data_IF_211787555838
#
_entry.id   IF_211787555838
#
_cell.length_a   1.000
_cell.length_b   1.000
_cell.length_c   1.000
_cell.angle_alpha   90.00
_cell.angle_beta   90.00
_cell.angle_gamma   90.00
#
_symmetry.space_group_name_H-M   'P 1'
#
loop_
_entity.id
_entity.type
_entity.pdbx_description
1 polymer ?
#
# COMPACT_ATOMS: atom_id res chain seq x y z
N UNK A 1 -6.86 2.99 -10.72
CA UNK A 1 -7.33 4.29 -10.43
C UNK A 1 -7.33 4.89 -12.12
N UNK A 2 -8.33 4.87 -12.99
CA UNK A 2 -8.87 4.89 -14.21
C UNK A 2 -9.29 6.82 -14.14
N UNK A 3 -8.80 7.41 -14.66
CA UNK A 3 -9.04 9.04 -15.46
C UNK A 3 -10.18 9.32 -15.26
N UNK A 4 -11.11 8.29 -15.47
CA UNK A 4 -12.03 9.37 -14.87
C UNK A 4 -12.58 9.01 -13.48
N UNK A 5 -12.68 8.08 -12.75
CA UNK A 5 -12.15 7.62 -11.13
C UNK A 5 -11.93 9.25 -10.81
N UNK A 6 -10.08 9.28 -10.83
CA UNK A 6 -9.48 10.53 -10.64
C UNK A 6 -9.78 11.85 -10.91
N UNK A 7 -10.57 12.05 -12.00
CA UNK A 7 -11.20 13.31 -12.60
C UNK A 7 -12.77 13.34 -11.46
N UNK A 8 -13.10 12.34 -11.02
CA UNK A 8 -14.24 12.34 -10.17
C UNK A 8 -13.82 12.92 -8.56
N UNK A 9 -12.69 11.87 -8.41
CA UNK A 9 -11.87 12.28 -6.72
C UNK A 9 -11.20 14.01 -6.82
N UNK A 10 -10.69 14.49 -7.99
CA UNK A 10 -10.34 15.76 -8.33
C UNK A 10 -11.27 16.89 -7.87
N UNK A 11 -12.79 16.46 -7.99
CA UNK A 11 -13.81 17.38 -8.31
C UNK A 11 -14.05 17.71 -7.12
N UNK A 12 -14.26 16.45 -6.36
CA UNK A 12 -14.77 16.36 -5.10
C UNK A 12 -13.69 16.93 -4.30
N UNK A 13 -12.32 17.20 -4.40
CA UNK A 13 -11.49 17.23 -3.76
C UNK A 13 -11.75 19.10 -3.35
N UNK A 14 -12.31 19.51 -4.88
CA UNK A 14 -12.23 21.15 -5.15
C UNK A 14 -13.73 21.42 -4.65
N UNK A 15 -14.38 20.72 -3.94
CA UNK A 15 -15.66 21.23 -3.23
C UNK A 15 -16.70 20.92 -3.97
N UNK A 16 -16.84 20.56 -5.53
CA UNK A 16 -17.76 20.52 -6.21
C UNK A 16 -18.88 19.05 -5.78
N UNK A 17 -19.87 19.37 -6.04
CA UNK A 17 -20.58 17.90 -5.83
C UNK A 17 -21.14 17.20 -6.86
N UNK A 18 -20.91 16.34 -6.27
CA UNK A 18 -20.65 15.18 -7.78
C UNK A 18 -22.19 13.79 -7.28
N UNK A 19 -22.99 13.72 -8.50
CA UNK A 19 -23.76 12.88 -8.59
C UNK A 19 -24.06 11.95 -9.80
N UNK A 20 -23.84 10.96 -8.92
CA UNK A 20 -24.32 10.18 -8.08
C UNK A 20 -22.84 10.73 -7.20
N UNK A 21 -23.30 10.43 -5.81
CA UNK A 21 -22.47 10.56 -5.08
C UNK A 21 -20.80 9.93 -4.83
N UNK A 22 -19.95 9.66 -5.14
CA UNK A 22 -18.98 8.59 -5.03
C UNK A 22 -18.40 8.32 -4.23
N UNK A 23 -18.51 6.89 -3.65
CA UNK A 23 -17.77 6.26 -2.94
C UNK A 23 -15.91 5.56 -2.59
N UNK A 24 -15.30 5.87 -2.04
CA UNK A 24 -14.03 5.79 -2.08
C UNK A 24 -13.39 5.01 -1.08
N UNK A 25 -12.13 4.08 -0.74
CA UNK A 25 -12.24 3.27 -0.03
C UNK A 25 -10.58 3.44 0.06
N UNK A 26 -9.94 3.06 1.39
CA UNK A 26 -8.82 2.81 1.45
C UNK A 26 -8.78 1.25 1.69
N UNK A 27 -8.19 0.42 0.79
CA UNK A 27 -7.80 -0.85 1.07
C UNK A 27 -6.77 -1.52 0.80
N UNK A 28 -6.13 -2.45 1.72
CA UNK A 28 -4.60 -3.08 2.19
C UNK A 28 -5.02 -3.58 2.62
N UNK A 29 -3.84 -4.85 3.37
CA UNK A 29 -3.07 -5.92 3.71
C UNK A 29 -3.79 -6.13 4.96
N UNK A 30 -4.88 -5.83 6.13
CA UNK A 30 -5.86 -5.99 6.89
C UNK A 30 -6.94 -6.67 6.59
N UNK A 31 -7.65 -6.13 4.99
CA UNK A 31 -8.15 -6.98 4.25
C UNK A 31 -8.37 -7.80 3.39
N UNK A 32 -7.62 -7.08 2.41
CA UNK A 32 -7.18 -7.69 1.14
C UNK A 32 -6.98 -9.07 1.14
N UNK A 33 -5.75 -9.42 1.49
CA UNK A 33 -5.49 -11.08 1.54
C UNK A 33 -6.21 -12.14 1.84
N UNK A 34 -7.00 -11.91 2.99
CA UNK A 34 -7.78 -13.01 3.64
C UNK A 34 -9.19 -12.94 2.44
N UNK A 35 -10.02 -11.49 2.04
CA UNK A 35 -11.17 -11.21 1.24
C UNK A 35 -10.59 -12.14 -0.03
N UNK A 36 -9.26 -12.35 -0.63
CA UNK A 36 -8.69 -12.64 -1.88
C UNK A 36 -8.50 -14.21 -1.66
N UNK A 37 -8.48 -15.05 -0.38
CA UNK A 37 -8.06 -16.08 -0.29
C UNK A 37 -6.79 -16.74 -0.14
N UNK A 38 -6.01 -15.66 -0.01
CA UNK A 38 -3.86 -15.84 0.63
C UNK A 38 -4.29 -15.33 1.90
N UNK A 39 -2.67 -15.56 2.02
CA UNK A 39 -1.69 -15.25 3.55
C UNK A 39 -1.69 -13.74 3.84
N UNK A 40 -1.79 -13.38 4.89
CA UNK A 40 -1.38 -12.02 4.97
C UNK A 40 0.59 -12.02 4.46
N UNK A 41 1.32 -13.11 4.81
CA UNK A 41 2.21 -13.01 4.17
C UNK A 41 2.47 -13.28 3.15
N UNK A 42 1.66 -14.49 1.91
CA UNK A 42 1.80 -14.06 1.16
C UNK A 42 1.63 -12.98 -0.17
N UNK A 43 0.72 -12.09 0.91
CA UNK A 43 0.55 -10.98 0.23
C UNK A 43 1.50 -9.80 0.20
N UNK A 44 2.28 -10.21 1.20
CA UNK A 44 3.85 -9.15 1.78
C UNK A 44 5.16 -9.98 0.61
N UNK A 45 5.07 -10.56 0.57
CA UNK A 45 5.59 -11.64 0.35
C UNK A 45 6.20 -12.25 -1.49
N UNK A 46 4.77 -12.28 -2.04
CA UNK A 46 4.52 -12.68 -3.53
C UNK A 46 4.06 -11.45 -4.11
N UNK A 47 4.96 -10.45 -4.98
CA UNK A 47 4.56 -9.69 -5.76
C UNK A 47 3.32 -10.17 -6.85
N UNK A 48 3.05 -11.18 -7.33
CA UNK A 48 2.48 -11.81 -8.17
C UNK A 48 1.03 -11.63 -7.40
N UNK A 49 0.99 -12.82 -6.05
CA UNK A 49 0.15 -12.34 -5.17
C UNK A 49 -0.72 -11.25 -4.95
N UNK A 50 0.24 -9.97 -4.71
CA UNK A 50 -0.47 -8.35 -4.09
C UNK A 50 -0.97 -8.04 -5.38
N UNK A 51 -0.04 -8.19 -6.72
CA UNK A 51 -0.84 -7.72 -7.46
C UNK A 51 -2.35 -8.30 -8.49
N UNK A 52 -2.37 -9.60 -8.15
CA UNK A 52 -3.53 -10.45 -8.66
C UNK A 52 -4.47 -10.21 -7.48
N UNK A 53 -4.38 -9.56 -6.32
CA UNK A 53 -5.43 -9.72 -5.31
C UNK A 53 -6.00 -7.74 -5.59
N UNK A 54 -4.79 -7.04 -5.45
CA UNK A 54 -5.19 -5.83 -6.14
C UNK A 54 -6.07 -5.37 -7.35
N UNK A 55 -5.83 -6.50 -7.83
CA UNK A 55 -6.69 -6.22 -9.50
C UNK A 55 -7.69 -7.01 -9.48
N UNK A 56 -7.85 -8.02 -8.44
CA UNK A 56 -9.38 -8.40 -8.20
C UNK A 56 -10.34 -8.03 -7.19
N UNK A 57 -9.85 -6.91 -6.51
CA UNK A 57 -10.80 -6.29 -6.10
C UNK A 57 -11.14 -4.77 -6.57
N UNK A 58 -10.30 -4.28 -7.47
CA UNK A 58 -11.08 -3.06 -8.68
C UNK A 58 -11.40 -3.77 -9.43
N UNK A 59 -11.10 -5.10 -9.76
CA UNK A 59 -12.60 -5.27 -11.01
C UNK A 59 -13.50 -5.62 -10.33
N UNK A 60 -13.69 -6.34 -9.48
CA UNK A 60 -14.83 -7.15 -8.85
C UNK A 60 -15.69 -5.49 -8.40
N UNK A 61 -15.12 -4.74 -7.94
CA UNK A 61 -15.86 -3.23 -7.13
C UNK A 61 -15.24 -1.70 -8.19
N UNK A 62 -15.77 -1.98 -9.89
CA UNK A 62 -15.76 -0.86 -10.85
C UNK A 62 -16.59 0.24 -10.55
N UNK A 63 -17.44 0.25 -9.54
CA UNK A 63 -17.83 1.65 -9.22
C UNK A 63 -17.44 2.62 -7.82
N UNK A 64 -16.03 1.49 -6.99
CA UNK A 64 -15.68 1.98 -5.62
C UNK A 64 -14.15 2.86 -6.73
N UNK A 65 -14.29 4.06 -5.79
CA UNK A 65 -12.65 4.72 -5.99
C UNK A 65 -12.03 3.88 -4.88
N UNK A 66 -10.56 3.29 -5.24
CA UNK A 66 -9.81 2.52 -4.86
C UNK A 66 -8.60 3.60 -3.93
N UNK A 67 -8.73 3.86 -3.10
CA UNK A 67 -7.67 5.34 -2.60
C UNK A 67 -6.23 4.20 -2.07
N UNK A 68 -4.39 3.88 -2.46
CA UNK A 68 -4.45 4.82 -4.07
C UNK A 68 -4.78 3.50 -5.07
N UNK A 69 -5.50 2.46 -4.96
CA UNK A 69 -5.53 1.59 -5.17
C UNK A 69 -4.44 0.34 -5.22
N UNK A 70 -3.21 0.51 -6.34
CA UNK A 70 -2.13 -0.64 -5.44
C UNK A 70 -1.62 0.04 -4.85
N UNK A 71 -1.81 -0.58 -3.35
CA UNK A 71 -0.63 0.17 -1.91
C UNK A 71 0.21 -0.70 -2.26
N UNK A 72 1.82 -0.27 -2.18
CA UNK A 72 2.70 -1.34 -1.98
C UNK A 72 2.85 -1.01 -0.96
N UNK A 73 2.98 -1.62 0.27
CA UNK A 73 3.68 -1.71 1.72
C UNK A 73 3.95 -3.09 2.49
N UNK A 74 4.52 -2.96 3.03
CA UNK A 74 4.90 -3.94 3.99
C UNK A 74 4.12 -3.52 5.53
N UNK A 75 2.91 -3.52 5.40
CA UNK A 75 2.09 -2.80 6.90
C UNK A 75 2.94 -1.69 7.46
N UNK A 76 2.90 -1.46 8.78
CA UNK A 76 3.08 -0.96 9.24
C UNK A 76 5.24 -0.55 9.82
N UNK A 77 5.40 -1.73 8.90
CA UNK A 77 6.81 -2.13 9.21
C UNK A 77 7.88 -1.43 8.13
N UNK A 78 6.81 -0.96 7.03
CA UNK A 78 7.91 -0.21 5.81
C UNK A 78 8.94 0.76 6.32
N UNK A 79 8.68 2.54 6.81
CA UNK A 79 8.98 2.74 7.67
C UNK A 79 9.81 2.82 8.43
N UNK A 80 9.41 2.27 9.18
CA UNK A 80 9.86 2.30 10.73
C UNK A 80 11.37 1.00 10.35
N UNK A 81 11.18 0.26 9.55
CA UNK A 81 12.34 -0.54 9.54
C UNK A 81 13.92 0.11 8.37
N UNK A 82 13.64 1.44 7.72
CA UNK A 82 14.57 2.32 7.88
C UNK A 82 15.13 2.90 8.36
N UNK A 83 14.50 3.19 9.47
CA UNK A 83 15.31 4.00 10.39
C UNK A 83 16.15 2.02 11.71
N UNK A 84 16.24 1.16 11.25
CA UNK A 84 16.52 0.15 11.77
C UNK A 84 15.77 -0.74 12.60
N UNK A 85 14.14 -0.26 12.47
CA UNK A 85 13.73 -1.13 13.29
C UNK A 85 13.49 -3.06 12.82
N UNK A 86 13.29 -3.88 14.06
CA UNK A 86 13.34 -5.20 13.58
C UNK A 86 11.84 -5.64 13.16
N UNK A 87 11.20 -6.22 12.54
CA UNK A 87 10.06 -6.55 11.96
C UNK A 87 9.48 -7.44 12.68
N UNK A 88 8.48 -8.13 12.97
CA UNK A 88 7.88 -9.26 13.29
C UNK A 88 6.89 -9.70 12.62
N UNK A 89 6.95 -11.21 11.62
CA UNK A 89 5.94 -11.47 10.80
C UNK A 89 5.20 -12.66 11.33
N UNK A 90 3.51 -12.73 11.21
CA UNK A 90 3.16 -13.76 11.23
C UNK A 90 2.35 -13.91 9.87
N UNK A 91 1.47 -15.17 9.55
CA UNK A 91 1.15 -16.01 8.51
C UNK A 91 -0.38 -15.23 8.15
N UNK A 92 -1.02 -14.76 8.92
CA UNK A 92 -2.12 -13.68 8.89
C UNK A 92 -2.48 -12.95 9.69
N UNK A 93 -0.96 -12.63 10.17
CA UNK A 93 -0.97 -11.06 11.58
C UNK A 93 -0.46 -10.05 10.66
N UNK A 94 -1.35 -8.99 10.90
CA UNK A 94 -0.55 -7.58 10.91
C UNK A 94 1.39 -7.82 11.45
N UNK A 95 1.96 -7.15 10.43
CA UNK A 95 3.20 -7.25 10.70
C UNK A 95 3.83 -6.22 11.50
N UNK A 96 4.47 -6.69 12.77
CA UNK A 96 4.58 -5.59 14.33
C UNK A 96 6.50 -5.06 14.10
N UNK A 97 6.55 -3.58 14.12
CA UNK A 97 7.54 -3.12 13.96
C UNK A 97 7.91 -2.10 15.70
N UNK A 98 8.75 -3.21 15.93
CA UNK A 98 9.56 -2.86 17.19
C UNK A 98 10.17 -1.69 17.26
N UNK A 99 9.95 -0.80 18.32
CA UNK A 99 10.61 0.34 18.62
C UNK A 99 11.81 0.48 18.61
N UNK A 100 12.56 1.47 17.86
CA UNK A 100 14.08 1.83 17.69
C UNK A 100 14.38 3.10 19.04
N UNK A 101 13.27 3.91 18.73
CA UNK A 101 13.60 4.81 20.15
C UNK A 101 13.05 4.45 21.05
N UNK A 102 13.61 4.68 22.23
CA UNK A 102 13.51 4.73 23.85
C UNK A 102 13.40 6.09 24.48
N UNK A 103 13.86 7.18 23.91
CA UNK A 103 14.20 8.58 24.59
C UNK A 103 13.66 9.47 23.45
N UNK A 104 13.39 10.21 23.70
CA UNK A 104 13.41 11.78 22.73
C UNK A 104 14.77 12.14 22.16
N UNK A 105 15.62 12.11 23.04
CA UNK A 105 17.23 12.49 22.98
C UNK A 105 17.65 11.88 21.56
N UNK A 106 17.13 10.65 21.41
CA UNK A 106 17.57 9.82 20.19
C UNK A 106 17.31 10.24 19.07
N UNK A 107 15.96 11.39 18.83
CA UNK A 107 15.33 11.87 17.80
C UNK A 107 16.30 12.61 16.98
N UNK A 108 17.19 13.44 17.31
CA UNK A 108 17.99 13.81 16.71
C UNK A 108 19.36 13.12 15.55
N UNK A 109 19.12 12.00 16.12
CA UNK A 109 20.33 11.30 15.94
C UNK A 109 20.01 10.48 14.62
N UNK A 110 18.82 10.72 14.47
CA UNK A 110 17.88 10.17 13.07
C UNK A 110 18.56 10.22 11.81
N UNK A 111 19.27 9.48 11.07
CA UNK A 111 19.53 9.67 9.59
C UNK A 111 18.50 9.29 8.71
N UNK A 112 18.33 10.49 7.89
CA UNK A 112 17.03 10.19 6.99
C UNK A 112 17.18 8.96 5.89
N UNK A 113 16.33 8.53 5.68
CA UNK A 113 16.37 7.08 4.86
C UNK A 113 16.88 7.07 3.77
N UNK A 114 17.85 6.53 2.73
CA UNK A 114 17.81 6.40 1.49
C UNK A 114 16.59 5.47 0.84
N UNK A 115 15.55 5.70 0.06
CA UNK A 115 14.63 4.76 -0.31
C UNK A 115 15.06 3.46 -1.27
N UNK A 116 16.29 4.31 -1.31
CA UNK A 116 16.79 2.78 -2.17
C UNK A 116 17.75 1.62 -1.55
N UNK A 117 17.74 1.71 -0.70
CA UNK A 117 18.63 0.84 0.34
C UNK A 117 18.52 0.55 1.52
N UNK A 118 17.62 1.33 1.81
CA UNK A 118 17.28 1.24 3.62
C UNK A 118 16.03 0.75 4.06
N UNK A 119 16.06 -0.65 5.06
CA UNK A 119 15.15 -1.03 5.44
C UNK A 119 14.20 -1.86 4.13
N UNK A 120 12.76 -1.23 4.36
CA UNK A 120 11.97 -2.20 3.02
C UNK A 120 11.28 -0.99 2.16
N UNK A 121 12.08 0.06 2.41
CA UNK A 121 11.58 0.82 0.88
C UNK A 121 12.45 0.60 0.05
N UNK A 122 13.24 -0.21 -0.48
CA UNK A 122 13.76 -0.74 -1.94
C UNK A 122 12.79 -1.52 -2.44
N UNK A 123 11.82 -2.42 -1.79
CA UNK A 123 11.36 -3.41 -2.24
C UNK A 123 9.71 -2.53 -2.44
N UNK A 124 9.59 -1.44 -1.43
CA UNK A 124 8.57 -0.98 -2.14
C UNK A 124 8.44 -0.21 -3.51
N UNK A 125 9.55 0.41 -3.64
CA UNK A 125 9.89 0.73 -4.85
C UNK A 125 9.88 0.09 -6.24
N UNK A 126 10.34 -1.22 -6.13
CA UNK A 126 10.97 -2.41 -7.22
C UNK A 126 9.55 -2.47 -7.21
N UNK A 127 8.80 -3.01 -6.18
CA UNK A 127 7.20 -3.88 -6.61
C UNK A 127 6.14 -2.66 -7.48
N UNK A 128 6.38 -1.87 -6.88
CA UNK A 128 5.63 -0.58 -7.81
C UNK A 128 6.37 -0.17 -9.48
N UNK A 129 7.43 -0.31 -9.43
CA UNK A 129 8.21 -0.29 -10.98
C UNK A 129 8.18 -1.45 -11.61
N UNK A 130 8.19 -2.77 -11.05
CA UNK A 130 8.38 -4.14 -11.97
C UNK A 130 6.61 -3.98 -12.42
N UNK A 131 5.99 -3.59 -11.50
CA UNK A 131 4.33 -3.66 -12.09
C UNK A 131 3.68 -2.18 -12.44
N UNK A 132 4.57 -1.74 -13.02
CA UNK A 132 3.78 -0.32 -13.85
C UNK A 132 3.04 -1.20 -15.41
N UNK A 133 3.91 -1.29 -16.01
CA UNK A 133 3.40 -1.84 -16.92
C UNK A 133 2.24 -2.34 -16.87
N UNK A 134 1.71 -3.45 -15.93
CA UNK A 134 0.85 -4.42 -15.84
C UNK A 134 -0.32 -3.48 -15.47
N UNK A 135 -0.02 -2.74 -14.43
CA UNK A 135 -0.89 -1.48 -13.71
C UNK A 135 -1.74 -0.44 -14.82
N UNK A 136 -0.57 -0.21 -15.59
CA UNK A 136 -0.54 0.87 -16.65
C UNK A 136 -1.84 -0.23 -18.06
N UNK A 137 -1.66 -1.33 -18.38
CA UNK A 137 -2.27 -2.26 -19.00
C UNK A 137 -3.84 -2.55 -18.93
N UNK A 138 -3.93 -2.59 -17.15
CA UNK A 138 -5.17 -2.61 -16.82
C UNK A 138 -6.10 -1.77 -16.64
N UNK A 139 -5.73 -0.40 -16.88
CA UNK A 139 -6.30 1.45 -17.11
C UNK A 139 -6.30 1.78 -15.65
N UNK A 140 -5.54 1.51 -15.22
CA UNK A 140 -4.81 2.26 -13.58
C UNK A 140 -3.64 2.97 -13.83
#
# INVERSE_FOLDING_TARGET
MTDKQWATLLSVIDGNIVKPMPAGFIIDSPWLPGWSGITTLDYYTSDTKWFDANLKAIETFPDIIFLPGFWAEFGMCTEPSAFGSRCSWGENEFPFAHKVITDIAQVDSLVKPDPSKDGLLPFVVNRLKNYEADIKKAGH
#
